data_IF_342415977526
#
_entry.id   IF_342415977526
#
_cell.length_a   1.000
_cell.length_b   1.000
_cell.length_c   1.000
_cell.angle_alpha   90.00
_cell.angle_beta   90.00
_cell.angle_gamma   90.00
#
_symmetry.space_group_name_H-M   'P 1'
#
loop_
_entity.id
_entity.type
_entity.pdbx_description
1 polymer ?
#
# COMPACT_ATOMS: atom_id res chain seq x y z
N UNK A 1 -2.98 -15.44 -18.55
CA UNK A 1 -2.07 -15.83 -17.65
C UNK A 1 -1.43 -16.84 -17.13
N UNK A 2 -0.12 -17.71 -16.76
CA UNK A 2 -0.14 -18.83 -16.74
C UNK A 2 -0.52 -19.21 -15.76
N UNK A 3 -1.39 -20.58 -15.69
CA UNK A 3 -2.00 -21.17 -14.39
C UNK A 3 -1.17 -21.19 -13.15
N UNK A 4 0.67 -21.04 -13.33
CA UNK A 4 1.44 -21.32 -12.57
C UNK A 4 1.51 -19.95 -11.81
N UNK A 5 1.64 -19.81 -10.64
CA UNK A 5 1.76 -19.16 -9.33
C UNK A 5 2.73 -19.08 -9.00
N UNK A 6 3.55 -18.19 -8.64
CA UNK A 6 4.50 -18.14 -7.73
C UNK A 6 4.21 -18.62 -5.82
N UNK A 7 5.07 -18.90 -5.14
CA UNK A 7 4.76 -19.30 -4.08
C UNK A 7 4.19 -18.06 -2.87
N UNK A 8 4.74 -16.60 -3.25
CA UNK A 8 4.15 -16.09 -2.86
C UNK A 8 3.12 -14.91 -3.19
N UNK A 9 2.69 -15.25 -4.42
CA UNK A 9 1.59 -14.50 -5.14
C UNK A 9 0.58 -14.33 -4.38
N UNK A 10 0.09 -12.99 -4.79
CA UNK A 10 -1.10 -12.04 -4.08
C UNK A 10 -2.15 -12.34 -4.93
N UNK A 11 -3.21 -12.73 -4.56
CA UNK A 11 -4.60 -12.89 -5.19
C UNK A 11 -4.73 -11.60 -5.68
N UNK A 12 -5.05 -10.74 -7.32
CA UNK A 12 -5.03 -9.35 -8.02
C UNK A 12 -6.40 -9.27 -7.69
N UNK A 13 -6.54 -7.76 -7.24
CA UNK A 13 -7.86 -7.17 -7.13
C UNK A 13 -9.13 -7.65 -8.30
N UNK A 14 -10.01 -8.36 -8.32
CA UNK A 14 -11.23 -7.98 -9.02
C UNK A 14 -11.88 -6.80 -9.81
N UNK A 15 -11.79 -6.29 -8.93
CA UNK A 15 -12.20 -4.58 -8.76
C UNK A 15 -11.14 -3.91 -9.16
N UNK A 16 -10.04 -4.11 -8.78
CA UNK A 16 -8.93 -2.85 -9.48
C UNK A 16 -7.55 -3.29 -9.68
N UNK A 17 -7.53 -3.73 -11.04
CA UNK A 17 -7.46 -5.02 -12.12
C UNK A 17 -5.56 -4.72 -12.59
N UNK A 18 -5.77 -2.98 -12.82
CA UNK A 18 -4.69 -2.78 -13.28
C UNK A 18 -3.55 -2.39 -11.78
N UNK A 19 -2.23 -2.95 -12.24
CA UNK A 19 -1.02 -3.53 -11.20
C UNK A 19 0.12 -2.71 -12.31
N UNK A 20 0.91 -2.10 -11.87
CA UNK A 20 2.29 -1.84 -12.45
C UNK A 20 3.54 -1.97 -11.49
N UNK A 21 4.70 -2.32 -12.52
CA UNK A 21 6.14 -2.15 -11.32
C UNK A 21 6.42 -0.69 -11.69
N UNK A 22 6.44 0.29 -12.18
CA UNK A 22 6.66 1.47 -12.24
C UNK A 22 8.12 1.44 -11.90
N UNK A 23 8.10 2.40 -10.42
CA UNK A 23 8.95 2.54 -9.78
C UNK A 23 9.62 1.56 -8.41
N UNK A 24 8.40 0.58 -8.21
CA UNK A 24 8.83 -0.30 -7.86
C UNK A 24 9.80 -1.17 -8.30
N UNK A 25 9.99 -1.72 -9.81
CA UNK A 25 10.92 -2.17 -10.27
C UNK A 25 12.40 -1.69 -10.23
N UNK A 26 12.31 -0.16 -9.33
CA UNK A 26 13.72 0.50 -9.59
C UNK A 26 13.91 0.37 -7.95
N UNK A 27 12.89 0.58 -6.56
CA UNK A 27 13.02 0.09 -5.53
C UNK A 27 13.69 -1.05 -4.82
N UNK A 28 12.33 -2.24 -5.31
CA UNK A 28 12.15 -3.44 -5.35
C UNK A 28 12.59 -4.17 -6.47
N UNK A 29 13.66 -4.31 -7.18
CA UNK A 29 14.24 -4.76 -8.43
C UNK A 29 13.76 -6.03 -8.48
N UNK A 30 14.75 -7.00 -7.29
CA UNK A 30 14.56 -8.27 -7.19
C UNK A 30 13.38 -9.10 -6.56
N UNK A 31 12.89 -10.23 -6.95
CA UNK A 31 11.94 -10.98 -6.27
C UNK A 31 12.00 -10.83 -4.89
N UNK A 32 10.82 -11.23 -3.57
CA UNK A 32 10.88 -10.75 -2.37
C UNK A 32 11.01 -12.15 -2.40
N UNK A 33 11.61 -12.89 -1.45
CA UNK A 33 11.68 -13.83 -0.71
C UNK A 33 10.18 -14.70 -0.16
N UNK A 34 10.42 -16.00 0.08
CA UNK A 34 9.20 -16.70 0.78
C UNK A 34 9.18 -16.18 2.45
N UNK A 35 10.10 -15.73 2.54
CA UNK A 35 10.00 -15.32 4.35
C UNK A 35 9.90 -13.71 4.43
N UNK A 36 10.32 -13.01 3.51
CA UNK A 36 10.03 -11.27 3.13
C UNK A 36 8.36 -11.15 3.19
N UNK A 37 7.60 -12.38 2.46
CA UNK A 37 6.58 -12.16 2.27
C UNK A 37 5.35 -12.24 2.85
N UNK A 38 6.08 -13.64 3.55
CA UNK A 38 5.04 -14.34 4.80
C UNK A 38 5.35 -13.66 6.06
N UNK A 39 6.57 -12.87 6.59
CA UNK A 39 6.81 -12.30 7.51
C UNK A 39 6.49 -10.69 7.67
N UNK A 40 6.57 -10.25 6.61
CA UNK A 40 6.67 -8.26 6.24
C UNK A 40 5.76 -8.40 5.28
N UNK A 41 5.84 -8.70 3.98
CA UNK A 41 4.50 -7.81 3.14
C UNK A 41 3.24 -8.07 3.32
N UNK A 42 2.75 -9.37 3.06
CA UNK A 42 1.43 -9.97 2.95
C UNK A 42 0.69 -9.75 4.46
N UNK A 43 1.72 -10.39 5.60
CA UNK A 43 0.63 -9.62 6.86
C UNK A 43 0.93 -8.62 7.29
N UNK A 44 2.02 -7.80 7.14
CA UNK A 44 2.04 -6.43 7.75
C UNK A 44 1.91 -5.04 6.92
N UNK A 45 2.87 -4.99 5.95
CA UNK A 45 3.46 -4.12 4.87
C UNK A 45 1.87 -3.60 4.04
N UNK A 46 1.21 -4.73 3.45
CA UNK A 46 0.03 -4.68 2.69
C UNK A 46 -1.21 -4.32 3.39
N UNK A 47 -1.54 -4.80 4.50
CA UNK A 47 -2.65 -4.39 5.58
C UNK A 47 -2.17 -2.76 5.92
N UNK A 48 -1.19 -2.59 6.66
CA UNK A 48 -1.14 -1.16 6.63
C UNK A 48 -1.30 0.08 5.35
N UNK A 49 -0.68 -0.40 4.13
CA UNK A 49 -0.45 0.48 3.37
C UNK A 49 -2.26 0.68 2.53
N UNK A 50 -3.28 -0.46 2.73
CA UNK A 50 -4.52 -0.11 2.54
C UNK A 50 -5.09 0.49 3.53
N UNK A 51 -4.73 0.27 5.28
CA UNK A 51 -4.99 1.29 5.98
C UNK A 51 -4.65 2.50 5.95
N UNK A 52 -3.55 3.23 5.53
CA UNK A 52 -3.45 3.90 5.02
C UNK A 52 -4.38 4.74 4.22
N UNK A 53 -4.60 3.99 3.03
CA UNK A 53 -5.85 5.10 2.12
C UNK A 53 -7.02 5.23 2.25
N UNK A 54 -7.37 4.10 3.62
CA UNK A 54 -8.70 4.11 4.36
C UNK A 54 -8.08 5.84 4.89
N UNK A 55 -7.28 5.78 5.71
CA UNK A 55 -7.45 7.16 6.59
C UNK A 55 -6.94 8.31 6.05
N UNK A 56 -6.63 8.08 4.89
CA UNK A 56 -6.69 9.06 4.15
C UNK A 56 -8.29 9.62 3.44
N UNK A 57 -8.63 8.60 3.42
CA UNK A 57 -10.29 9.16 3.15
C UNK A 57 -10.88 8.63 1.79
N UNK A 58 -9.65 7.62 0.91
CA UNK A 58 -10.02 6.95 -0.19
C UNK A 58 -11.20 6.41 0.00
N UNK A 59 -11.06 5.41 0.37
CA UNK A 59 -12.45 4.52 0.88
C UNK A 59 -12.55 4.04 2.69
N UNK A 60 -13.32 3.41 2.97
CA UNK A 60 -14.04 3.18 4.42
C UNK A 60 -13.26 1.33 4.50
N UNK A 61 -12.97 1.09 5.57
CA UNK A 61 -12.51 -0.26 5.95
C UNK A 61 -13.98 -0.72 5.73
N UNK A 62 -15.01 -0.41 6.00
CA UNK A 62 -16.38 -0.95 5.53
C UNK A 62 -16.46 -1.78 4.15
N UNK A 63 -16.12 -0.89 3.29
CA UNK A 63 -16.02 -1.33 1.98
C UNK A 63 -14.71 -2.76 1.75
N UNK A 64 -14.24 -3.30 2.39
CA UNK A 64 -13.57 -4.65 2.66
C UNK A 64 -12.36 -4.70 1.57
N UNK A 65 -12.13 -3.04 1.02
CA UNK A 65 -10.62 -3.59 0.25
C UNK A 65 -10.00 -5.10 0.32
N UNK A 66 -9.78 -5.69 -1.13
CA UNK A 66 -8.67 -6.46 -1.24
C UNK A 66 -7.55 -6.56 -0.84
N UNK A 67 -6.78 -8.03 -0.19
CA UNK A 67 -5.79 -7.32 0.34
C UNK A 67 -4.46 -6.86 -0.79
N UNK A 68 -4.76 -6.95 -1.73
CA UNK A 68 -4.08 -6.41 -3.37
C UNK A 68 -4.37 -5.19 -3.65
N UNK A 69 -5.64 -4.69 -3.22
CA UNK A 69 -5.97 -3.06 -3.13
C UNK A 69 -5.18 -2.17 -3.84
N UNK A 70 -4.17 -1.56 -2.53
CA UNK A 70 -3.00 -0.90 -3.01
C UNK A 70 -2.06 -1.53 -3.47
N UNK A 71 -1.82 -2.64 -3.68
CA UNK A 71 -0.55 -3.59 -4.14
C UNK A 71 -0.44 -4.96 -3.87
N UNK A 72 0.20 -5.53 -4.87
CA UNK A 72 0.42 -7.02 -4.94
C UNK A 72 1.33 -7.66 -5.28
N UNK A 73 1.68 -9.14 -4.89
CA UNK A 73 2.93 -9.44 -5.01
C UNK A 73 2.76 -10.54 -6.44
N UNK A 74 2.92 -10.29 -7.46
CA UNK A 74 2.69 -11.52 -8.22
C UNK A 74 4.34 -12.10 -8.84
N UNK A 75 4.60 -13.12 -9.74
CA UNK A 75 5.85 -13.76 -10.20
C UNK A 75 6.70 -13.53 -9.00
N UNK A 76 6.35 -13.47 -7.42
CA UNK A 76 7.65 -13.34 -6.69
C UNK A 76 8.09 -11.45 -6.62
N UNK A 77 7.12 -10.62 -7.27
CA UNK A 77 8.00 -8.92 -7.70
C UNK A 77 6.64 -8.45 -6.94
N UNK A 78 7.27 -6.91 -6.50
CA UNK A 78 6.08 -5.92 -5.61
C UNK A 78 5.57 -5.57 -7.27
N UNK A 79 4.41 -4.97 -7.30
CA UNK A 79 3.16 -4.66 -7.84
C UNK A 79 2.73 -3.13 -7.58
N UNK A 80 2.49 -2.51 -7.88
CA UNK A 80 1.85 -1.06 -7.12
C UNK A 80 0.42 -1.18 -7.84
N UNK A 81 -0.41 -0.87 -7.10
CA UNK A 81 -2.16 -0.96 -8.26
C UNK A 81 -2.59 0.44 -8.39
N UNK A 82 -2.69 0.95 -9.76
CA UNK A 82 -2.56 1.80 -10.32
C UNK A 82 -4.20 2.08 -10.07
N UNK A 83 -5.24 0.81 -9.99
CA UNK A 83 -6.21 1.52 -9.95
C UNK A 83 -6.79 2.03 -8.51
N UNK A 84 -6.30 1.75 -7.83
CA UNK A 84 -6.70 3.00 -6.56
C UNK A 84 -6.06 4.23 -6.83
N UNK A 85 -4.68 4.49 -7.57
CA UNK A 85 -5.07 6.23 -7.25
C UNK A 85 -6.25 6.81 -8.54
N UNK A 86 -6.70 5.91 -9.93
CA UNK A 86 -7.13 6.39 -10.59
C UNK A 86 -8.67 6.42 -9.49
N UNK A 87 -9.18 5.46 -8.20
CA UNK A 87 -10.26 5.67 -7.50
C UNK A 87 -10.15 6.62 -6.47
N UNK A 88 -8.72 7.18 -5.94
CA UNK A 88 -8.54 8.47 -5.49
C UNK A 88 -8.89 9.36 -6.21
N UNK A 89 -8.30 9.94 -7.34
CA UNK A 89 -8.69 10.91 -8.04
C UNK A 89 -10.08 11.07 -8.25
N UNK A 90 -10.85 10.35 -8.67
CA UNK A 90 -12.49 10.14 -9.07
C UNK A 90 -12.83 10.93 -8.05
N UNK A 91 -12.82 10.41 -6.58
CA UNK A 91 -13.12 10.55 -5.71
C UNK A 91 -12.80 11.60 -5.13
N UNK A 92 -11.47 12.11 -5.27
CA UNK A 92 -11.08 13.58 -5.03
C UNK A 92 -11.38 14.30 -6.07
N UNK A 93 -12.59 14.12 -7.07
CA UNK A 93 -12.92 15.20 -8.20
C UNK A 93 -11.85 15.38 -9.33
N UNK A 94 -11.10 14.60 -9.69
CA UNK A 94 -10.21 14.80 -11.00
C UNK A 94 -10.75 13.47 -11.61
N UNK A 95 -10.34 14.00 -13.39
CA UNK A 95 -10.65 13.47 -14.46
C UNK A 95 -9.83 12.66 -14.30
N UNK A 96 -10.40 11.38 -14.80
CA UNK A 96 -9.10 10.06 -14.90
C UNK A 96 -8.06 9.92 -15.51
N UNK A 97 -8.32 10.44 -17.04
CA UNK A 97 -7.20 11.03 -18.03
C UNK A 97 -6.13 12.39 -17.46
N UNK A 98 -6.62 12.98 -16.13
CA UNK A 98 -5.49 13.55 -15.54
C UNK A 98 -4.33 12.99 -14.36
N UNK A 99 -6.00 11.92 -14.03
CA UNK A 99 -4.79 10.83 -13.31
C UNK A 99 -3.62 10.33 -14.12
N UNK A 100 -4.16 9.09 -15.00
CA UNK A 100 -3.27 8.49 -15.68
C UNK A 100 -2.38 9.41 -16.90
N UNK A 101 -2.09 10.89 -16.77
CA UNK A 101 -1.22 12.09 -17.48
C UNK A 101 -0.05 12.00 -16.31
N UNK A 102 -0.62 11.84 -14.96
CA UNK A 102 0.16 12.43 -13.61
C UNK A 102 1.37 10.93 -12.73
N UNK A 103 0.07 9.95 -13.25
CA UNK A 103 1.14 8.85 -12.81
C UNK A 103 1.56 7.61 -13.64
N UNK A 104 1.83 8.12 -15.33
CA UNK A 104 2.16 6.96 -16.19
C UNK A 104 2.79 8.30 -17.56
N UNK A 105 2.22 9.48 -17.73
CA UNK A 105 2.90 10.77 -18.58
C UNK A 105 2.29 10.00 -20.02
N UNK A 106 1.17 9.38 -19.64
CA UNK A 106 0.32 9.31 -21.17
C UNK A 106 1.03 8.07 -21.65
N UNK A 107 1.25 6.55 -21.43
CA UNK A 107 1.86 5.54 -21.85
C UNK A 107 0.37 5.49 -22.73
N UNK A 108 0.53 4.67 -23.98
CA UNK A 108 -0.92 3.90 -24.74
C UNK A 108 -0.85 2.46 -24.50
N UNK A 109 -0.24 1.91 -23.57
CA UNK A 109 -0.58 0.73 -22.92
C UNK A 109 -1.02 0.27 -22.04
N UNK A 110 -1.28 1.68 -20.97
CA UNK A 110 -2.30 1.17 -19.84
C UNK A 110 -4.11 0.54 -20.32
N UNK A 111 -4.23 -0.02 -19.75
CA UNK A 111 -5.58 -0.33 -19.83
C UNK A 111 -6.16 0.63 -19.94
N UNK A 112 -7.44 1.04 -20.49
CA UNK A 112 -8.51 2.27 -20.22
C UNK A 112 -8.70 1.88 -19.40
N UNK A 113 -9.85 3.07 -18.50
CA UNK A 113 -10.64 2.92 -17.50
C UNK A 113 -11.69 2.35 -18.07
N UNK A 114 -12.09 1.41 -16.71
CA UNK A 114 -13.79 1.56 -17.22
C UNK A 114 -14.71 1.51 -15.69
N UNK A 115 -15.68 2.21 -16.34
CA UNK A 115 -15.68 2.41 -14.82
C UNK A 115 -16.77 1.55 -14.17
N UNK A 116 -16.25 1.71 -12.66
CA UNK A 116 -17.68 0.88 -11.57
C UNK A 116 -18.76 1.84 -11.19
N UNK A 117 -19.60 1.53 -10.41
CA UNK A 117 -20.81 1.92 -9.90
C UNK A 117 -20.33 2.50 -8.31
N UNK A 118 -19.91 2.33 -7.49
CA UNK A 118 -19.29 2.24 -6.33
C UNK A 118 -17.93 3.74 -6.67
N UNK A 119 -16.83 3.33 -7.87
CA UNK A 119 -16.33 4.52 -7.96
C UNK A 119 -16.17 5.78 -7.33
N UNK A 120 -17.41 6.67 -8.12
CA UNK A 120 -18.51 7.47 -7.47
C UNK A 120 -18.91 7.66 -5.84
N UNK A 121 -18.13 8.21 -5.13
CA UNK A 121 -18.61 8.32 -3.48
C UNK A 121 -18.77 9.68 -3.31
N UNK A 122 -19.89 10.32 -2.77
CA UNK A 122 -19.59 12.01 -1.81
C UNK A 122 -19.47 11.39 -0.82
N UNK A 123 -19.43 10.64 0.06
CA UNK A 123 -18.71 10.71 1.47
C UNK A 123 -17.21 10.07 1.51
N UNK A 124 -16.62 9.53 1.01
CA UNK A 124 -15.00 9.28 0.53
C UNK A 124 -14.36 10.51 0.02
N UNK A 125 -15.51 11.13 -1.18
CA UNK A 125 -14.54 13.01 -1.21
C UNK A 125 -14.89 13.56 -0.12
N UNK A 126 -16.20 13.76 0.72
CA UNK A 126 -15.78 14.59 1.33
C UNK A 126 -14.78 14.37 2.33
N UNK A 127 -14.34 13.18 3.13
CA UNK A 127 -13.39 12.60 3.40
C UNK A 127 -12.03 13.11 3.31
N UNK A 128 -11.88 12.42 1.59
CA UNK A 128 -10.39 13.62 1.16
C UNK A 128 -10.75 15.01 1.17
N UNK A 129 -11.35 15.60 0.56
CA UNK A 129 -11.86 16.95 0.78
C UNK A 129 -10.46 17.52 2.24
N UNK A 130 -11.50 16.79 3.59
CA UNK A 130 -11.52 17.28 4.57
C UNK A 130 -9.78 17.07 4.95
N UNK A 131 -9.62 15.88 4.79
CA UNK A 131 -8.01 15.79 4.61
C UNK A 131 -7.12 16.66 4.06
N UNK A 132 -7.46 16.50 2.82
CA UNK A 132 -6.51 17.89 1.96
C UNK A 132 -6.67 19.36 2.77
N UNK A 133 -8.02 19.66 2.94
CA UNK A 133 -7.74 21.11 3.68
C UNK A 133 -7.63 20.82 4.94
N UNK A 134 -7.12 19.92 5.95
CA UNK A 134 -5.89 19.46 7.01
C UNK A 134 -4.62 19.74 6.66
N UNK A 135 -4.23 18.89 5.79
CA UNK A 135 -2.72 18.89 5.33
C UNK A 135 -2.33 20.16 4.94
N UNK A 136 -3.01 21.44 4.41
CA UNK A 136 -2.53 22.17 3.81
C UNK A 136 -2.79 23.00 4.96
N UNK A 137 -3.39 23.04 5.72
CA UNK A 137 -4.01 23.92 7.16
C UNK A 137 -2.75 23.53 8.60
N UNK A 138 -2.90 22.89 8.33
CA UNK A 138 -2.41 22.16 10.04
C UNK A 138 -0.61 22.18 10.26
N UNK A 139 -0.55 22.77 11.45
CA UNK A 139 1.00 22.61 11.32
C UNK A 139 1.32 21.49 12.52
N UNK A 140 1.03 20.93 12.62
CA UNK A 140 1.49 19.76 13.12
C UNK A 140 0.72 18.59 12.84
N UNK A 141 1.63 17.05 13.15
CA UNK A 141 1.12 15.91 12.71
C UNK A 141 1.07 15.07 14.22
N UNK A 142 0.20 15.04 14.99
CA UNK A 142 0.88 14.47 16.51
C UNK A 142 1.17 12.61 16.16
N UNK A 143 0.17 12.10 15.52
CA UNK A 143 0.61 10.77 14.95
C UNK A 143 1.90 10.60 14.17
N UNK A 144 2.17 11.10 13.69
CA UNK A 144 3.66 11.05 12.87
C UNK A 144 4.82 11.24 13.98
N UNK A 145 4.87 12.14 15.40
CA UNK A 145 5.88 12.35 15.95
C UNK A 145 5.65 11.40 16.99
N UNK A 146 4.30 10.62 17.03
CA UNK A 146 4.48 9.41 17.89
C UNK A 146 5.25 8.09 17.74
N UNK A 147 4.80 8.05 16.29
CA UNK A 147 5.15 7.19 15.09
C UNK A 147 6.67 7.22 15.23
N UNK A 148 7.64 8.38 14.69
CA UNK A 148 8.77 8.84 15.01
C UNK A 148 9.68 8.22 16.51
N UNK A 149 8.61 8.61 17.29
CA UNK A 149 9.20 8.61 18.85
C UNK A 149 9.60 6.71 18.98
N UNK A 150 8.10 6.19 18.69
CA UNK A 150 8.13 4.82 18.33
C UNK A 150 9.39 4.04 17.22
N UNK A 151 9.75 4.63 16.46
CA UNK A 151 10.93 4.00 15.35
C UNK A 151 12.07 4.37 16.05
N UNK A 152 12.53 5.69 16.86
CA UNK A 152 13.65 5.90 17.13
C UNK A 152 14.07 4.94 18.28
N UNK A 153 12.75 4.53 19.49
CA UNK A 153 12.90 3.75 20.79
C UNK A 153 13.41 2.13 19.84
N UNK A 154 12.76 1.60 18.75
CA UNK A 154 13.16 0.07 18.60
C UNK A 154 14.31 0.45 17.86
N UNK A 155 14.52 1.53 17.22
CA UNK A 155 16.50 1.48 17.05
C UNK A 155 17.19 1.61 18.02
N UNK A 156 17.04 2.47 19.06
CA UNK A 156 17.99 2.23 19.92
C UNK A 156 18.11 1.08 21.16
N UNK A 157 16.88 1.21 21.49
CA UNK A 157 16.89 -0.76 22.17
C UNK A 157 16.89 -1.89 20.71
N UNK A 158 17.39 -1.49 19.81
CA UNK A 158 18.02 -2.67 19.25
C UNK A 158 19.09 -3.50 20.10
N UNK A 159 18.84 -4.71 19.86
CA UNK A 159 20.08 -5.45 20.95
C UNK A 159 20.62 -6.10 19.98
N UNK A 160 22.24 -6.17 20.34
CA UNK A 160 23.16 -7.04 19.22
C UNK A 160 22.48 -8.12 18.51
N UNK A 161 21.82 -8.35 17.17
CA UNK A 161 21.35 -9.19 16.64
C UNK A 161 22.50 -10.36 16.37
N UNK A 162 23.61 -9.65 15.99
CA UNK A 162 24.29 -11.02 16.00
C UNK A 162 25.02 -11.90 17.74
N UNK A 163 24.14 -11.55 18.64
CA UNK A 163 24.52 -12.23 19.82
C UNK A 163 22.80 -13.14 20.30
N UNK A 164 22.27 -13.06 18.91
CA UNK A 164 20.97 -13.48 19.18
C UNK A 164 20.55 -15.46 18.72
N UNK A 165 20.22 -15.96 19.09
CA UNK A 165 19.88 -17.59 18.78
C UNK A 165 18.97 -16.92 17.66
N UNK A 166 18.79 -18.13 16.40
CA UNK A 166 18.17 -17.76 15.31
C UNK A 166 16.29 -17.75 16.19
N UNK A 167 15.94 -18.49 17.27
CA UNK A 167 15.02 -18.37 17.68
C UNK A 167 14.94 -16.95 18.33
N UNK A 168 15.55 -16.22 19.07
CA UNK A 168 15.39 -15.38 19.58
C UNK A 168 15.21 -14.41 18.05
N UNK A 169 16.14 -14.53 17.21
CA UNK A 169 15.84 -13.22 15.76
C UNK A 169 14.57 -13.24 15.00
N UNK A 170 14.03 -14.59 15.32
CA UNK A 170 12.31 -14.91 14.75
C UNK A 170 11.61 -14.29 15.68
N UNK A 171 11.60 -14.42 16.73
CA UNK A 171 10.70 -14.03 17.87
C UNK A 171 10.36 -12.24 17.57
N UNK A 172 11.74 -12.02 17.72
CA UNK A 172 12.08 -10.45 17.56
C UNK A 172 11.32 -9.59 16.67
N UNK A 173 11.71 -10.25 15.12
CA UNK A 173 11.38 -10.06 14.17
C UNK A 173 9.48 -10.13 14.06
N UNK A 174 8.91 -11.18 14.44
CA UNK A 174 7.87 -11.67 14.78
C UNK A 174 7.21 -10.03 15.96
N UNK A 175 7.90 -9.76 16.49
CA UNK A 175 7.46 -8.77 17.30
C UNK A 175 7.67 -7.43 16.65
N UNK A 176 8.58 -7.00 15.91
CA UNK A 176 8.18 -6.17 15.39
C UNK A 176 7.78 -5.49 14.08
N UNK A 177 7.50 -6.54 13.62
CA UNK A 177 6.34 -6.31 11.79
C UNK A 177 5.25 -6.10 11.99
N UNK A 178 4.96 -6.30 13.38
CA UNK A 178 3.28 -5.54 13.00
C UNK A 178 3.36 -3.90 13.25
N UNK A 179 4.23 -3.54 13.56
CA UNK A 179 4.58 -1.69 13.67
C UNK A 179 4.33 -1.45 11.85
N UNK A 180 4.58 -2.36 11.14
CA UNK A 180 4.02 -1.95 10.11
C UNK A 180 2.70 -1.68 9.84
N UNK A 181 2.02 -1.65 9.73
CA UNK A 181 0.65 -1.89 9.76
C UNK A 181 -0.05 -0.72 10.32
N UNK A 182 0.70 0.05 11.08
CA UNK A 182 0.05 1.47 11.81
C UNK A 182 0.38 2.50 11.54
#
# INVERSE_FOLDING_TARGET
MSDQRWLVDTDPSPRLPVYTRLNASDVLSDPITPLGADLGWIQNILPGWNFGYASLGSYSLAERPDVAASSGIFYGHLYINLSMSRLVGIRGGLPVELVDQLFYGGDPNIPAYVGHPDDENAEAGRRLEARNAWALSTEAFPELEEDRTLADRLRTERPDLSALTPAALVARARSVMPLERV
#
